data_IF_527197581218
#
_entry.id   IF_527197581218
#
_cell.length_a   1.000
_cell.length_b   1.000
_cell.length_c   1.000
_cell.angle_alpha   90.00
_cell.angle_beta   90.00
_cell.angle_gamma   90.00
#
_symmetry.space_group_name_H-M   'P 1'
#
loop_
_entity.id
_entity.type
_entity.pdbx_description
1 polymer ?
#
# COMPACT_ATOMS: atom_id res chain seq x y z
N UNK A 1 -27.03 -26.51 -13.49
CA UNK A 1 -26.31 -26.75 -11.55
C UNK A 1 -25.19 -25.38 -11.31
N UNK A 2 -24.95 -24.55 -12.77
CA UNK A 2 -24.24 -23.19 -12.77
C UNK A 2 -24.93 -22.17 -11.88
N UNK A 3 -26.55 -22.19 -12.63
CA UNK A 3 -27.60 -20.65 -12.33
C UNK A 3 -28.18 -21.02 -10.95
N UNK A 4 -28.67 -21.44 -10.24
CA UNK A 4 -28.86 -22.06 -9.34
C UNK A 4 -27.99 -21.36 -7.62
N UNK A 5 -26.80 -21.80 -7.82
CA UNK A 5 -25.84 -21.43 -6.60
C UNK A 5 -25.15 -19.88 -6.92
N UNK A 6 -25.64 -19.23 -8.22
CA UNK A 6 -25.63 -17.58 -8.09
C UNK A 6 -26.66 -16.79 -7.78
N UNK A 7 -27.89 -17.31 -7.88
CA UNK A 7 -29.54 -17.56 -7.51
C UNK A 7 -29.26 -17.46 -6.26
N UNK A 8 -28.80 -18.47 -5.39
CA UNK A 8 -28.77 -18.46 -3.99
C UNK A 8 -27.80 -17.57 -3.53
N UNK A 9 -26.55 -17.26 -3.65
CA UNK A 9 -25.74 -16.76 -3.49
C UNK A 9 -25.85 -14.54 -3.23
N UNK A 10 -26.65 -14.69 -4.49
CA UNK A 10 -27.18 -13.64 -4.86
C UNK A 10 -28.83 -12.86 -3.94
N UNK A 11 -29.27 -14.22 -3.69
CA UNK A 11 -30.44 -13.96 -2.82
C UNK A 11 -29.78 -13.99 -1.01
N UNK A 12 -29.08 -14.95 -0.89
CA UNK A 12 -28.41 -14.54 0.44
C UNK A 12 -27.62 -13.22 0.80
N UNK A 13 -26.64 -12.85 -0.11
CA UNK A 13 -26.27 -11.64 -0.12
C UNK A 13 -27.25 -10.27 0.29
N UNK A 14 -28.58 -10.43 -0.87
CA UNK A 14 -29.90 -9.56 -0.92
C UNK A 14 -30.37 -9.54 0.83
N UNK A 15 -30.69 -10.49 0.95
CA UNK A 15 -31.39 -11.31 2.27
C UNK A 15 -30.45 -10.43 3.69
N UNK A 16 -29.04 -10.52 3.77
CA UNK A 16 -28.70 -9.88 4.78
C UNK A 16 -28.20 -8.14 4.78
N UNK A 17 -28.66 -7.55 3.39
CA UNK A 17 -28.43 -6.19 2.95
C UNK A 17 -30.13 -5.66 3.43
N UNK A 18 -30.98 -6.49 3.46
CA UNK A 18 -31.96 -5.68 3.83
C UNK A 18 -32.67 -5.65 5.46
N UNK A 19 -31.77 -6.47 6.41
CA UNK A 19 -31.44 -6.05 7.46
C UNK A 19 -31.29 -5.19 7.47
N UNK A 20 -31.97 -4.43 8.13
CA UNK A 20 -32.47 -2.93 8.62
C UNK A 20 -30.66 -2.39 9.54
N UNK A 21 -30.13 -1.95 9.25
CA UNK A 21 -28.37 -1.67 9.74
C UNK A 21 -28.69 -0.76 11.30
N UNK A 22 -29.02 -1.96 12.03
CA UNK A 22 -28.83 -0.92 13.31
C UNK A 22 -27.68 0.04 14.18
N UNK A 23 -28.37 0.84 14.72
CA UNK A 23 -27.02 1.75 15.06
C UNK A 23 -26.05 1.15 16.05
N UNK A 24 -26.34 0.11 16.42
CA UNK A 24 -25.36 -1.06 17.07
C UNK A 24 -24.69 -1.64 16.17
N UNK A 25 -24.89 -2.14 15.05
CA UNK A 25 -24.39 -2.69 13.88
C UNK A 25 -23.51 -1.97 13.60
N UNK A 26 -23.21 -1.01 13.01
CA UNK A 26 -22.61 0.21 11.95
C UNK A 26 -21.20 0.24 13.66
N UNK A 27 -21.85 0.32 14.76
CA UNK A 27 -20.88 0.86 15.71
C UNK A 27 -19.89 -0.31 16.32
N UNK A 28 -20.64 -1.74 16.17
CA UNK A 28 -19.70 -2.72 16.09
C UNK A 28 -18.76 -2.76 14.86
N UNK A 29 -19.05 -3.09 13.72
CA UNK A 29 -18.49 -2.60 12.56
C UNK A 29 -17.28 -2.12 12.41
N UNK A 30 -17.62 -0.74 13.06
CA UNK A 30 -16.66 0.58 12.87
C UNK A 30 -15.86 -0.22 14.06
N UNK A 31 -15.69 -0.36 15.02
CA UNK A 31 -14.58 -1.38 15.86
C UNK A 31 -13.97 -2.15 15.40
N UNK A 32 -14.60 -3.34 14.75
CA UNK A 32 -13.87 -4.38 14.02
C UNK A 32 -13.21 -3.80 12.94
N UNK A 33 -13.50 -2.90 12.22
CA UNK A 33 -12.66 -1.97 11.01
C UNK A 33 -11.63 -1.39 11.81
N UNK A 34 -11.43 -0.87 12.85
CA UNK A 34 -10.31 -0.47 13.21
C UNK A 34 -9.41 -1.21 13.90
N UNK A 35 -9.79 -2.57 14.11
CA UNK A 35 -8.98 -3.56 14.83
C UNK A 35 -8.20 -4.19 13.74
N UNK A 36 -9.05 -4.06 12.70
CA UNK A 36 -8.28 -4.77 11.32
C UNK A 36 -7.30 -3.76 10.63
N UNK A 37 -7.90 -2.31 10.88
CA UNK A 37 -6.55 -1.49 10.37
C UNK A 37 -5.40 -1.26 11.23
N UNK A 38 -5.80 -1.81 12.61
CA UNK A 38 -4.16 -2.01 12.87
C UNK A 38 -3.55 -3.10 12.79
N UNK A 39 -4.19 -4.76 12.37
CA UNK A 39 -3.69 -5.18 12.40
C UNK A 39 -2.97 -5.45 10.70
N UNK A 40 -3.73 -4.91 9.48
CA UNK A 40 -3.47 -4.44 8.56
C UNK A 40 -2.04 -3.81 8.88
N UNK A 41 -1.79 -2.49 9.11
CA UNK A 41 -1.04 -1.91 8.99
C UNK A 41 0.48 -2.63 9.81
N UNK A 42 0.10 -3.50 11.08
CA UNK A 42 1.22 -4.58 11.39
C UNK A 42 2.35 -5.54 10.29
N UNK A 43 1.08 -5.74 9.91
CA UNK A 43 1.58 -6.54 9.01
C UNK A 43 2.06 -5.69 7.42
N UNK A 44 1.49 -4.65 7.09
CA UNK A 44 2.40 -3.72 6.47
C UNK A 44 3.57 -3.38 6.73
N UNK A 45 3.85 -2.65 8.20
CA UNK A 45 5.08 -2.49 8.66
C UNK A 45 5.97 -3.96 8.67
N UNK A 46 5.72 -5.31 8.86
CA UNK A 46 6.55 -6.07 8.88
C UNK A 46 7.33 -6.60 7.36
N UNK A 47 6.19 -6.43 6.13
CA UNK A 47 6.65 -6.76 5.27
C UNK A 47 7.71 -5.55 4.50
N UNK A 48 7.42 -4.03 4.70
CA UNK A 48 7.93 -3.15 4.29
C UNK A 48 9.47 -2.63 5.26
N UNK A 49 9.34 -3.03 6.42
CA UNK A 49 10.77 -3.16 7.13
C UNK A 49 11.61 -4.06 6.45
N UNK A 50 11.43 -5.51 5.82
CA UNK A 50 12.06 -6.18 4.81
C UNK A 50 12.42 -5.80 4.10
N UNK A 51 11.64 -5.00 3.18
CA UNK A 51 11.75 -4.35 1.81
C UNK A 51 13.36 -3.19 1.69
N UNK A 52 12.98 -2.87 2.89
CA UNK A 52 13.84 -1.21 2.81
C UNK A 52 14.76 -1.50 3.77
N UNK A 53 15.24 -2.19 4.94
CA UNK A 53 16.55 -3.15 5.43
C UNK A 53 16.80 -4.10 5.45
N UNK A 54 16.22 -4.98 4.33
CA UNK A 54 17.27 -6.02 3.94
C UNK A 54 18.28 -6.38 3.29
N UNK A 55 18.87 -5.23 2.64
CA UNK A 55 20.19 -4.88 2.53
C UNK A 55 21.20 -4.64 3.81
N UNK A 56 20.70 -4.00 4.45
CA UNK A 56 21.31 -2.94 5.28
C UNK A 56 21.51 -3.86 6.50
N UNK A 57 20.75 -4.52 7.14
CA UNK A 57 20.56 -5.81 8.15
C UNK A 57 21.61 -6.91 7.33
N UNK A 58 21.26 -7.36 5.96
CA UNK A 58 22.21 -8.47 5.41
C UNK A 58 23.70 -7.75 5.14
N UNK A 59 23.98 -7.19 5.07
CA UNK A 59 25.15 -6.41 4.98
C UNK A 59 25.93 -6.33 6.61
N UNK A 60 25.61 -6.46 7.70
CA UNK A 60 26.19 -6.84 9.27
C UNK A 60 26.12 -4.87 9.31
N UNK A 61 25.64 -3.84 8.57
CA UNK A 61 25.48 -2.30 8.47
C UNK A 61 24.64 -1.85 9.59
N UNK A 62 23.60 -2.58 9.96
CA UNK A 62 22.75 -2.13 10.80
C UNK A 62 22.28 -4.06 11.57
N UNK A 63 21.93 -3.36 12.62
CA UNK A 63 21.14 -4.50 13.83
C UNK A 63 19.75 -4.68 13.32
N UNK A 64 19.15 -6.04 13.85
CA UNK A 64 17.30 -6.02 13.65
C UNK A 64 17.07 -4.91 14.54
N UNK A 65 17.25 -4.33 15.43
CA UNK A 65 16.49 -3.67 16.42
C UNK A 65 16.47 -2.50 16.09
N UNK A 66 18.07 -2.01 15.14
CA UNK A 66 17.89 -0.56 14.88
C UNK A 66 17.13 -0.43 13.58
N UNK A 67 16.65 -1.66 12.39
CA UNK A 67 16.09 -1.33 11.51
C UNK A 67 14.67 -1.43 11.85
N UNK A 68 14.31 -2.13 12.69
CA UNK A 68 13.04 -1.87 13.55
C UNK A 68 12.51 -0.57 13.77
N UNK A 69 13.44 -0.22 14.82
CA UNK A 69 13.66 1.54 15.51
C UNK A 69 13.06 2.19 14.04
N UNK A 70 14.08 2.20 13.52
CA UNK A 70 14.59 3.37 12.14
C UNK A 70 13.18 2.79 11.73
N UNK A 71 12.94 1.94 10.94
CA UNK A 71 11.54 1.66 10.34
C UNK A 71 9.94 2.51 10.54
N UNK A 72 10.03 2.16 12.17
CA UNK A 72 8.88 2.68 13.09
C UNK A 72 8.75 4.29 12.82
N UNK A 73 9.86 4.87 13.32
CA UNK A 73 9.87 6.42 12.76
C UNK A 73 10.00 6.76 11.50
N UNK A 74 10.43 6.02 10.28
CA UNK A 74 10.11 6.89 8.59
C UNK A 74 9.09 6.47 8.19
N UNK A 75 8.17 5.08 8.75
CA UNK A 75 7.31 4.99 8.11
C UNK A 75 5.96 5.63 8.58
N UNK A 76 6.30 5.92 9.79
CA UNK A 76 5.22 6.38 9.92
C UNK A 76 4.97 8.07 10.17
N UNK A 77 6.50 8.67 9.41
CA UNK A 77 6.35 10.35 9.34
C UNK A 77 6.16 10.24 7.81
N UNK A 78 6.54 8.80 6.83
CA UNK A 78 6.15 8.94 5.61
C UNK A 78 4.30 9.03 5.21
N UNK A 79 3.82 8.24 6.26
CA UNK A 79 2.37 7.75 6.11
C UNK A 79 1.84 9.36 6.85
N UNK A 80 2.22 9.98 7.33
CA UNK A 80 1.93 11.19 8.07
C UNK A 80 1.92 12.24 7.15
N UNK A 81 2.67 12.82 6.55
CA UNK A 81 3.50 13.82 5.79
C UNK A 81 3.53 13.55 4.69
N UNK A 82 2.83 12.16 3.49
CA UNK A 82 2.80 11.98 2.11
C UNK A 82 1.52 11.05 1.75
N UNK A 83 1.25 10.06 3.15
CA UNK A 83 0.13 8.93 2.95
C UNK A 83 -1.17 9.28 2.21
N UNK A 84 -1.56 10.44 2.49
CA UNK A 84 -2.73 10.99 1.99
C UNK A 84 -2.40 10.47 0.42
N UNK A 85 -1.63 11.45 -0.54
CA UNK A 85 -1.97 10.97 -1.35
C UNK A 85 -2.26 9.48 -2.20
N UNK A 86 -1.55 8.72 -1.52
CA UNK A 86 -1.86 6.82 -2.10
C UNK A 86 -3.49 6.63 -1.62
N UNK A 87 -3.60 7.24 -0.27
CA UNK A 87 -5.12 7.06 0.21
C UNK A 87 -5.98 7.50 -1.02
N UNK A 88 -5.70 8.77 -1.53
CA UNK A 88 -6.94 9.35 -2.24
C UNK A 88 -7.01 8.64 -3.29
N UNK A 89 -5.84 8.14 -3.83
CA UNK A 89 -5.73 6.97 -5.48
C UNK A 89 -6.84 6.25 -5.01
N UNK A 90 -5.92 5.52 -3.81
CA UNK A 90 -7.33 4.31 -3.56
C UNK A 90 -8.72 4.56 -3.65
N UNK A 91 -9.09 5.77 -2.59
CA UNK A 91 -10.53 5.96 -2.52
C UNK A 91 -11.14 6.52 -4.13
N UNK A 92 -10.39 7.31 -4.35
CA UNK A 92 -11.44 7.71 -5.78
C UNK A 92 -10.65 6.66 -7.19
N UNK A 93 -9.71 5.73 -7.06
CA UNK A 93 -9.47 5.02 -7.88
C UNK A 93 -10.02 3.65 -9.02
N UNK A 94 -10.45 3.18 -7.56
CA UNK A 94 -10.45 1.74 -7.17
C UNK A 94 -12.34 1.72 -7.53
N UNK A 95 -13.09 2.44 -7.14
CA UNK A 95 -14.73 2.27 -6.79
C UNK A 95 -15.08 3.13 -6.95
N UNK A 96 -16.16 3.20 -7.72
CA UNK A 96 -17.11 4.52 -8.04
C UNK A 96 -17.95 4.36 -7.07
N UNK A 97 -17.94 5.86 -5.92
CA UNK A 97 -18.37 6.29 -4.79
C UNK A 97 -20.10 6.70 -5.14
N UNK A 98 -20.04 7.19 -6.17
CA UNK A 98 -21.34 8.04 -6.77
C UNK A 98 -22.54 6.95 -7.00
N UNK A 99 -22.22 5.29 -7.33
CA UNK A 99 -22.87 3.88 -7.33
C UNK A 99 -23.50 3.76 -5.72
N UNK A 100 -22.62 3.80 -5.25
CA UNK A 100 -23.18 3.97 -3.57
C UNK A 100 -23.96 5.14 -2.77
N UNK A 101 -24.46 6.24 -3.22
CA UNK A 101 -24.79 7.40 -2.42
C UNK A 101 -26.39 7.11 -2.17
N UNK A 102 -26.51 6.43 -2.76
CA UNK A 102 -28.19 5.48 -2.12
C UNK A 102 -28.01 4.66 -1.15
N UNK A 103 -26.86 3.52 -0.70
CA UNK A 103 -26.63 3.08 0.19
C UNK A 103 -25.06 3.27 0.99
N UNK A 104 -24.70 4.03 1.29
CA UNK A 104 -23.19 4.45 2.01
C UNK A 104 -23.00 3.52 3.12
N UNK A 105 -24.03 2.43 3.40
CA UNK A 105 -24.06 1.38 4.35
C UNK A 105 -23.04 0.32 3.61
N UNK A 106 -23.69 0.14 2.57
CA UNK A 106 -22.77 -1.29 1.31
C UNK A 106 -21.08 -0.90 1.41
N UNK A 107 -20.89 0.27 0.56
CA UNK A 107 -19.91 1.03 0.59
C UNK A 107 -18.78 0.78 2.36
N UNK A 108 -19.36 1.27 3.38
CA UNK A 108 -18.78 0.82 4.79
C UNK A 108 -18.13 -0.77 4.98
N UNK A 109 -19.21 -1.36 4.73
CA UNK A 109 -18.89 -2.76 4.99
C UNK A 109 -18.15 -3.52 4.07
N UNK A 110 -18.37 -2.83 2.88
CA UNK A 110 -17.44 -3.42 1.73
C UNK A 110 -15.79 -2.75 2.06
N UNK A 111 -15.77 -1.63 2.44
CA UNK A 111 -13.94 -1.62 3.48
C UNK A 111 -13.79 -2.16 4.31
N UNK A 112 -14.50 -2.65 5.15
CA UNK A 112 -14.31 -3.38 6.48
C UNK A 112 -13.99 -4.66 6.11
N UNK A 113 -14.74 -5.45 4.74
CA UNK A 113 -14.22 -6.47 4.03
C UNK A 113 -13.01 -6.95 3.09
N UNK A 114 -12.83 -5.13 2.88
CA UNK A 114 -11.66 -5.53 2.18
C UNK A 114 -10.32 -5.04 3.17
N UNK A 115 -10.56 -4.43 4.37
CA UNK A 115 -9.60 -4.51 5.33
C UNK A 115 -9.54 -5.92 6.02
N UNK A 116 -10.15 -6.55 6.36
CA UNK A 116 -10.20 -7.88 6.56
C UNK A 116 -10.01 -8.85 5.86
N UNK A 117 -10.09 -9.18 4.52
CA UNK A 117 -8.93 -10.03 3.51
C UNK A 117 -8.44 -9.54 3.01
N UNK A 118 -7.66 -7.98 3.04
CA UNK A 118 -6.14 -7.76 3.04
C UNK A 118 -5.21 -7.95 4.37
N UNK A 119 -5.88 -7.85 5.45
CA UNK A 119 -4.92 -8.07 6.70
C UNK A 119 -4.71 -9.73 7.15
N UNK A 120 -5.83 -10.24 6.57
CA UNK A 120 -5.83 -11.90 6.50
C UNK A 120 -4.40 -12.96 5.36
N UNK A 121 -4.91 -12.00 4.44
CA UNK A 121 -3.80 -12.24 3.47
C UNK A 121 -2.38 -12.03 3.39
N UNK A 122 -2.23 -10.79 4.25
CA UNK A 122 -1.05 -10.80 4.73
C UNK A 122 0.13 -10.75 6.14
N UNK A 123 -1.09 -11.30 6.79
CA UNK A 123 -0.72 -12.14 8.02
C UNK A 123 -0.18 -13.62 7.24
N UNK A 124 -1.22 -14.15 6.51
CA UNK A 124 -0.77 -15.45 6.21
C UNK A 124 0.32 -15.28 5.46
N UNK A 125 0.62 -14.65 4.17
CA UNK A 125 2.20 -14.26 3.53
C UNK A 125 3.23 -14.11 4.27
N UNK A 126 2.87 -12.69 5.39
CA UNK A 126 3.79 -13.09 6.43
C UNK A 126 4.20 -14.20 7.30
N UNK A 127 3.47 -15.03 7.46
CA UNK A 127 3.46 -16.40 8.09
C UNK A 127 4.34 -17.32 7.71
N UNK A 128 4.14 -17.52 6.34
CA UNK A 128 5.15 -18.32 5.40
C UNK A 128 6.40 -17.51 4.64
N UNK A 129 6.39 -16.58 5.64
CA UNK A 129 7.73 -15.48 4.68
C UNK A 129 7.59 -15.14 3.36
N UNK A 130 6.62 -15.05 2.65
CA UNK A 130 6.48 -14.70 1.90
C UNK A 130 6.35 -13.44 1.15
N UNK A 131 7.52 -12.59 0.04
CA UNK A 131 7.50 -11.18 -0.09
C UNK A 131 6.02 -10.83 -0.62
N UNK A 132 4.87 -10.35 -0.50
CA UNK A 132 3.79 -10.26 -0.91
C UNK A 132 3.41 -8.34 -1.11
N UNK A 133 2.78 -7.90 -2.30
CA UNK A 133 2.42 -6.37 -2.33
C UNK A 133 1.29 -6.11 -1.81
N UNK A 134 1.28 -5.32 -0.62
CA UNK A 134 0.15 -4.79 -0.05
C UNK A 134 -0.65 -3.82 -1.28
N UNK A 135 -0.37 -3.27 -1.60
CA UNK A 135 -1.09 -2.57 -2.44
C UNK A 135 -1.34 -3.39 -3.48
N UNK A 136 -1.71 -4.87 -3.74
CA UNK A 136 -2.22 -5.23 -4.86
C UNK A 136 -3.11 -6.04 -3.82
N UNK A 137 -2.89 -6.52 -2.59
CA UNK A 137 -3.85 -6.86 -1.79
C UNK A 137 -5.14 -6.03 -1.64
N UNK A 138 -5.02 -4.64 -1.34
CA UNK A 138 -5.95 -3.70 -0.83
C UNK A 138 -6.44 -3.14 -2.04
N UNK A 139 -6.14 -3.53 -2.99
CA UNK A 139 -7.02 -3.12 -4.65
C UNK A 139 -8.20 -4.42 -4.85
N UNK A 140 -7.08 -5.57 -4.78
CA UNK A 140 -7.90 -6.82 -4.89
C UNK A 140 -9.45 -6.81 -4.21
N UNK A 141 -8.96 -6.92 -2.95
CA UNK A 141 -9.95 -6.37 -1.87
C UNK A 141 -11.13 -5.55 -2.27
N UNK A 142 -10.69 -4.62 -2.27
CA UNK A 142 -11.84 -3.50 -3.01
C UNK A 142 -12.78 -3.80 -4.37
N UNK A 143 -11.62 -4.36 -5.74
CA UNK A 143 -12.61 -4.47 -6.72
C UNK A 143 -14.07 -5.78 -6.30
N UNK A 144 -13.02 -6.54 -4.97
CA UNK A 144 -13.58 -8.51 -4.69
C UNK A 144 -15.00 -7.70 -3.93
N UNK A 145 -15.02 -6.82 -2.87
CA UNK A 145 -16.49 -6.50 -2.75
C UNK A 145 -17.49 -5.80 -3.61
N UNK A 146 -16.65 -4.54 -4.67
CA UNK A 146 -17.51 -4.07 -5.39
C UNK A 146 -18.23 -4.30 -6.33
N UNK A 147 -17.24 -5.82 -6.83
CA UNK A 147 -17.69 -6.46 -7.59
C UNK A 147 -19.08 -7.43 -7.43
N UNK A 148 -18.73 -7.81 -6.09
CA UNK A 148 -20.03 -8.30 -5.36
C UNK A 148 -21.30 -7.40 -5.06
N UNK A 149 -21.33 -6.58 -4.09
CA UNK A 149 -22.14 -5.58 -4.23
C UNK A 149 -22.80 -4.86 -5.67
N UNK A 150 -22.35 -4.70 -6.71
CA UNK A 150 -22.76 -3.48 -7.64
C UNK A 150 -21.81 -3.66 -8.78
N UNK A 151 -21.32 -5.64 -9.11
CA UNK A 151 -21.01 -5.93 -10.72
C UNK A 151 -20.05 -5.05 -11.18
N UNK A 152 -19.53 -5.22 -12.22
CA UNK A 152 -18.31 -4.80 -13.38
C UNK A 152 -18.61 -3.06 -13.25
N UNK A 153 -19.96 -2.47 -12.59
CA UNK A 153 -20.71 -1.21 -12.69
C UNK A 153 -20.03 -0.20 -11.74
N UNK A 154 -19.57 -0.99 -10.39
CA UNK A 154 -19.22 -0.47 -9.21
C UNK A 154 -17.37 0.10 -9.80
N UNK A 155 -17.23 -0.31 -10.86
CA UNK A 155 -15.73 -0.07 -10.63
C UNK A 155 -15.12 1.25 -11.76
N UNK A 156 -14.13 1.76 -11.87
CA UNK A 156 -13.70 3.02 -12.18
C UNK A 156 -12.76 2.06 -13.69
N UNK A 157 -13.06 1.58 -14.37
CA UNK A 157 -12.20 0.70 -15.46
C UNK A 157 -10.78 1.54 -15.76
N UNK A 158 -11.17 2.96 -16.04
CA UNK A 158 -10.03 3.54 -17.23
C UNK A 158 -8.97 4.22 -15.39
N UNK A 159 -9.38 3.97 -14.60
CA UNK A 159 -8.13 4.02 -13.45
C UNK A 159 -7.79 2.98 -12.94
N UNK A 160 -8.53 1.59 -12.97
CA UNK A 160 -7.84 0.71 -12.66
C UNK A 160 -6.87 0.64 -13.55
N UNK A 161 -7.16 0.84 -15.05
CA UNK A 161 -6.06 0.36 -16.08
C UNK A 161 -4.84 1.29 -15.88
N UNK A 162 -4.83 2.70 -15.37
CA UNK A 162 -3.69 3.27 -14.91
C UNK A 162 -2.67 2.87 -13.67
N UNK A 163 -3.80 2.25 -12.88
CA UNK A 163 -3.08 1.40 -11.48
C UNK A 163 -2.18 0.59 -11.94
N UNK A 164 -2.58 -0.32 -12.89
CA UNK A 164 -2.28 -1.52 -13.44
C UNK A 164 -1.09 -1.03 -14.15
N UNK A 165 -1.16 -0.52 -14.87
CA UNK A 165 0.01 0.39 -15.75
C UNK A 165 0.72 0.81 -15.24
N UNK A 166 0.73 1.32 -14.02
CA UNK A 166 1.66 1.91 -12.34
C UNK A 166 2.43 0.49 -12.17
N UNK A 167 2.43 -0.46 -11.78
CA UNK A 167 2.87 -1.83 -10.86
C UNK A 167 3.48 -2.30 -12.39
N UNK A 168 3.41 -1.81 -13.67
CA UNK A 168 4.34 -2.55 -14.52
C UNK A 168 5.52 -1.43 -14.67
N UNK A 169 5.80 -0.21 -14.93
CA UNK A 169 6.15 0.72 -15.07
C UNK A 169 7.37 1.42 -14.04
N UNK A 170 6.89 1.17 -12.56
CA UNK A 170 6.99 1.16 -11.61
C UNK A 170 8.71 0.38 -11.58
N UNK A 171 8.34 -0.67 -11.61
CA UNK A 171 9.60 -1.53 -11.61
C UNK A 171 10.81 -1.22 -12.69
N UNK A 172 10.14 -0.95 -13.26
CA UNK A 172 11.45 -0.67 -14.75
C UNK A 172 11.97 0.26 -14.49
N UNK A 173 11.17 1.36 -14.72
CA UNK A 173 11.70 2.90 -13.99
C UNK A 173 12.87 2.81 -12.96
N UNK A 174 12.26 2.27 -11.72
CA UNK A 174 13.69 1.79 -11.24
C UNK A 174 14.68 1.39 -10.96
N UNK A 175 14.76 0.36 -12.01
CA UNK A 175 15.63 -0.32 -12.12
C UNK A 175 16.32 0.31 -13.38
N UNK A 176 16.12 0.98 -14.04
CA UNK A 176 16.97 2.05 -15.01
C UNK A 176 17.58 3.19 -14.27
N UNK A 177 16.76 3.64 -13.22
CA UNK A 177 17.36 4.46 -11.97
C UNK A 177 18.31 4.35 -11.39
N UNK A 178 18.56 2.63 -10.96
CA UNK A 178 19.49 1.50 -10.39
C UNK A 178 20.64 1.62 -11.13
N UNK A 179 20.33 1.22 -12.12
CA UNK A 179 21.63 1.13 -13.22
C UNK A 179 22.34 2.75 -13.16
N UNK A 180 21.38 3.81 -13.42
CA UNK A 180 22.46 4.76 -14.20
C UNK A 180 22.71 5.22 -12.47
N UNK A 181 22.27 4.69 -11.14
CA UNK A 181 23.44 4.94 -10.04
C UNK A 181 24.51 4.16 -9.82
N UNK A 182 23.70 3.25 -10.11
CA UNK A 182 25.27 1.58 -9.90
C UNK A 182 26.53 2.61 -11.23
N UNK A 183 25.98 2.47 -12.33
CA UNK A 183 27.48 3.15 -13.05
C UNK A 183 28.03 4.22 -12.30
N UNK A 184 27.50 5.15 -11.94
CA UNK A 184 28.09 6.41 -11.42
C UNK A 184 28.71 5.94 -10.33
N UNK A 185 28.74 5.18 -9.60
CA UNK A 185 29.18 4.36 -8.19
C UNK A 185 30.41 3.83 -8.98
N UNK A 186 30.13 2.61 -9.63
CA UNK A 186 31.24 2.12 -10.28
C UNK A 186 32.43 3.22 -10.80
N UNK A 187 32.03 4.25 -11.25
CA UNK A 187 33.14 4.85 -11.97
C UNK A 187 33.93 5.91 -11.39
N UNK A 188 33.01 6.11 -10.17
CA UNK A 188 33.60 7.57 -9.66
C UNK A 188 34.22 7.25 -8.18
N UNK A 189 33.63 6.25 -7.44
CA UNK A 189 34.19 5.68 -6.62
C UNK A 189 34.92 3.99 -6.48
N UNK A 190 33.91 3.18 -6.94
CA UNK A 190 34.54 1.55 -7.11
C UNK A 190 35.82 1.55 -7.84
N UNK A 191 36.23 2.17 -8.77
CA UNK A 191 37.51 2.08 -10.01
C UNK A 191 38.86 2.87 -9.52
N UNK A 192 38.02 3.49 -8.53
CA UNK A 192 39.34 4.63 -8.00
C UNK A 192 40.56 3.45 -7.16
N UNK A 193 41.55 4.08 -7.41
CA UNK A 193 42.74 3.35 -6.29
C UNK A 193 42.34 3.86 -4.86
N UNK A 194 41.58 4.45 -4.94
CA UNK A 194 41.28 4.48 -2.73
C UNK A 194 39.65 5.04 -2.77
N UNK A 195 39.28 4.23 -3.12
CA UNK A 195 37.66 3.51 -3.31
C UNK A 195 36.91 4.24 -1.72
N UNK A 196 37.28 3.82 -0.70
CA UNK A 196 37.02 4.36 0.69
C UNK A 196 37.18 5.98 0.76
N UNK A 197 38.09 6.96 0.92
CA UNK A 197 38.28 8.23 0.14
C UNK A 197 37.51 9.57 -0.54
N UNK A 198 37.20 8.45 -1.69
CA UNK A 198 36.35 8.57 -2.71
C UNK A 198 34.66 8.61 -2.36
N UNK A 199 34.39 7.44 -1.63
CA UNK A 199 33.31 7.43 -1.01
C UNK A 199 32.58 8.18 0.02
N UNK A 200 33.74 8.53 0.65
CA UNK A 200 33.38 9.72 1.74
C UNK A 200 33.70 11.10 1.38
N UNK A 201 33.82 11.52 0.07
CA UNK A 201 33.85 12.82 -0.33
C UNK A 201 32.70 12.90 -1.49
N UNK A 202 32.52 11.65 -2.08
CA UNK A 202 30.99 11.79 -2.72
C UNK A 202 29.26 11.40 -1.84
N UNK A 203 29.76 10.86 -0.21
CA UNK A 203 28.28 10.87 0.34
C UNK A 203 27.62 11.99 0.81
N UNK A 204 28.18 13.18 1.33
CA UNK A 204 27.36 14.55 1.59
C UNK A 204 26.64 14.72 0.20
N UNK A 205 27.04 14.35 -1.15
CA UNK A 205 26.23 14.58 -2.48
C UNK A 205 24.99 13.81 -2.71
N UNK A 206 25.32 12.58 -2.09
CA UNK A 206 24.16 11.55 -2.39
C UNK A 206 23.04 12.18 -1.47
N UNK A 207 23.60 11.96 0.30
CA UNK A 207 22.73 12.90 1.09
C UNK A 207 22.27 14.01 0.96
N UNK A 208 22.42 14.87 0.29
CA UNK A 208 21.96 15.60 -0.03
C UNK A 208 20.90 16.09 -1.01
N UNK A 209 21.26 15.59 -2.27
CA UNK A 209 20.31 14.59 -3.32
C UNK A 209 19.26 14.12 -2.84
N UNK A 210 18.98 12.62 -1.77
CA UNK A 210 18.25 12.37 -1.20
C UNK A 210 17.37 13.39 -0.30
N UNK A 211 17.57 13.65 0.12
CA UNK A 211 17.40 14.40 1.78
C UNK A 211 16.66 15.97 0.87
N UNK A 212 17.36 16.15 0.18
CA UNK A 212 16.79 17.56 -1.01
C UNK A 212 15.67 17.22 -1.99
N UNK A 213 15.84 15.77 -2.34
CA UNK A 213 14.56 15.23 -3.03
C UNK A 213 13.41 14.72 -2.13
N UNK A 214 13.36 14.61 -1.08
CA UNK A 214 12.36 13.96 0.12
C UNK A 214 11.61 15.43 0.73
N UNK A 215 12.56 16.38 1.16
CA UNK A 215 12.16 17.90 1.57
C UNK A 215 11.29 18.74 0.18
N UNK A 216 11.64 18.22 -0.98
CA UNK A 216 10.65 18.55 -2.51
C UNK A 216 9.67 17.84 -1.97
N UNK A 217 9.62 16.40 -1.68
CA UNK A 217 8.09 15.99 -2.29
C UNK A 217 7.63 16.01 -1.09
N UNK A 218 7.93 16.15 0.25
CA UNK A 218 7.08 16.93 1.25
C UNK A 218 6.49 18.45 1.30
N UNK A 219 7.04 18.76 0.64
CA UNK A 219 6.57 20.62 0.79
C UNK A 219 5.83 20.48 -0.65
N UNK A 220 6.31 19.94 -1.90
CA UNK A 220 5.28 19.90 -2.98
C UNK A 220 3.87 19.34 -2.97
N UNK A 221 3.92 18.17 -2.30
CA UNK A 221 2.69 17.40 -2.08
C UNK A 221 2.20 17.73 -0.87
N UNK A 222 2.88 18.27 -0.11
CA UNK A 222 1.67 18.74 1.29
C UNK A 222 1.22 20.09 1.00
N UNK A 223 1.66 20.56 0.08
CA UNK A 223 1.06 21.76 -0.15
C UNK A 223 -0.07 21.80 -0.59
N UNK A 224 -0.21 20.85 -1.93
CA UNK A 224 -1.77 20.37 -2.15
C UNK A 224 -2.72 19.40 -1.54
N UNK A 225 -2.50 19.60 -0.47
CA UNK A 225 -3.28 18.54 0.76
C UNK A 225 -4.02 19.73 1.57
N UNK A 226 -4.02 20.88 1.17
CA UNK A 226 -5.10 22.19 1.93
C UNK A 226 -6.14 22.66 0.89
#
# INVERSE_FOLDING_TARGET
MMTGIESLATTTVIVATTTYFDSQSITWALVLGVILAFVLGAGMGANDVANAFGTSVGSGSLTLFQAYTLATIFETLGAVLVGWSVTDTLRKGVVDTKVYANSPQELFFGQIAALGGCSTWLMLATLFGLPVSTTHSIVGGTLGYSIVLRGARGIIWKKLVQIVISWVTSPITSGLISIGIYIVVDMTILRKERPYEWALRLLPVFYFACVGFNVFMVTWKGSKGS
#
